data_IF_211805544525
#
_entry.id   IF_211805544525
#
_cell.length_a   1.000
_cell.length_b   1.000
_cell.length_c   1.000
_cell.angle_alpha   90.00
_cell.angle_beta   90.00
_cell.angle_gamma   90.00
#
_symmetry.space_group_name_H-M   'P 1'
#
loop_
_entity.id
_entity.type
_entity.pdbx_description
1 polymer ?
#
# COMPACT_ATOMS: atom_id res chain seq x y z
N UNK A 1 -15.97 5.22 -3.06
CA UNK A 1 -15.43 3.95 -2.28
C UNK A 1 -14.65 4.27 -1.39
N UNK A 2 -14.77 3.71 -0.28
CA UNK A 2 -13.27 3.76 1.22
C UNK A 2 -11.84 3.28 0.57
N UNK A 3 -11.02 3.61 -0.08
CA UNK A 3 -10.35 2.63 -0.75
C UNK A 3 -9.07 3.23 -0.14
N UNK A 4 -8.61 2.62 1.44
CA UNK A 4 -7.49 3.04 2.09
C UNK A 4 -6.01 2.21 1.94
N UNK A 5 -6.09 1.09 1.03
CA UNK A 5 -4.86 0.54 0.53
C UNK A 5 -5.06 -0.35 -0.63
N UNK A 6 -4.69 -0.18 -1.71
CA UNK A 6 -4.52 -0.65 -2.76
C UNK A 6 -3.32 -1.18 -3.69
N UNK A 7 -3.21 -1.80 -4.43
CA UNK A 7 -2.03 -2.51 -4.98
C UNK A 7 -2.36 -1.84 -6.61
N UNK A 8 -1.47 -1.43 -7.48
CA UNK A 8 -1.66 -1.29 -8.89
C UNK A 8 -0.49 -1.90 -9.64
N UNK A 9 -1.52 -2.10 -11.05
CA UNK A 9 -0.20 -3.34 -11.70
C UNK A 9 -0.33 -2.42 -12.79
N UNK A 10 1.23 -2.00 -13.06
CA UNK A 10 1.35 -1.32 -14.17
C UNK A 10 2.59 -2.01 -15.14
N UNK A 11 2.03 -1.82 -16.52
CA UNK A 11 3.23 -2.18 -17.56
C UNK A 11 3.77 -1.34 -18.60
N UNK A 12 4.91 -0.76 -18.84
CA UNK A 12 5.12 0.59 -19.18
C UNK A 12 4.09 1.61 -18.92
N UNK A 13 3.44 2.76 -19.91
CA UNK A 13 2.74 3.48 -19.09
C UNK A 13 1.28 3.04 -19.22
N UNK A 14 0.78 1.62 -19.11
CA UNK A 14 -0.56 1.62 -19.36
C UNK A 14 -0.57 0.84 -17.45
N UNK A 15 -1.76 1.74 -16.93
CA UNK A 15 -2.24 0.57 -15.59
C UNK A 15 -3.51 -0.58 -15.95
N UNK A 16 -3.03 -1.56 -15.66
CA UNK A 16 -3.37 -2.78 -15.98
C UNK A 16 -4.44 -3.38 -15.04
N UNK A 17 -4.72 -3.42 -13.66
CA UNK A 17 -5.49 -3.71 -12.66
C UNK A 17 -5.23 -3.05 -11.15
N UNK A 18 -6.21 -2.99 -10.47
CA UNK A 18 -6.15 -1.99 -9.37
C UNK A 18 -6.90 -3.16 -8.20
N UNK A 19 -6.08 -3.80 -7.67
CA UNK A 19 -5.60 -4.74 -6.24
C UNK A 19 -6.45 -4.13 -5.00
N UNK A 20 -7.71 -4.03 -4.89
CA UNK A 20 -8.45 -3.46 -3.58
C UNK A 20 -9.04 -4.61 -2.66
N UNK A 21 -8.83 -5.78 -2.12
CA UNK A 21 -9.13 -6.45 -1.32
C UNK A 21 -7.77 -6.97 -0.09
N UNK A 22 -6.93 -7.29 -0.96
CA UNK A 22 -6.18 -8.08 -0.43
C UNK A 22 -4.50 -7.53 -1.54
N UNK A 23 -3.72 -6.77 -1.69
CA UNK A 23 -2.79 -6.08 -2.69
C UNK A 23 -1.39 -6.48 -1.21
N UNK A 24 -0.33 -7.30 -1.92
CA UNK A 24 0.77 -7.63 -1.42
C UNK A 24 1.97 -6.60 -1.73
N UNK A 25 3.09 -7.54 -1.61
CA UNK A 25 4.45 -6.46 -2.02
C UNK A 25 5.48 -5.54 -1.42
N UNK A 26 4.59 -5.50 0.06
CA UNK A 26 5.18 -4.60 1.43
C UNK A 26 6.54 -5.22 1.58
N UNK A 27 6.89 -6.57 2.12
CA UNK A 27 8.31 -7.26 2.23
C UNK A 27 9.40 -7.05 1.43
N UNK A 28 8.92 -7.49 -0.38
CA UNK A 28 9.75 -6.92 -1.20
C UNK A 28 9.89 -5.65 -1.31
N UNK A 29 9.36 -4.70 -1.33
CA UNK A 29 9.53 -3.30 -1.69
C UNK A 29 10.51 -3.20 -0.03
N UNK A 30 10.24 -3.31 0.96
CA UNK A 30 10.91 -2.81 1.69
C UNK A 30 12.59 -3.28 1.47
N UNK A 31 12.58 -4.34 0.97
CA UNK A 31 13.63 -5.13 1.10
C UNK A 31 14.75 -4.42 0.11
N UNK A 32 13.99 -3.99 -1.23
CA UNK A 32 14.46 -3.37 -2.43
C UNK A 32 14.98 -1.81 -2.30
N UNK A 33 14.10 -1.20 -1.29
CA UNK A 33 13.84 0.31 -1.32
C UNK A 33 14.79 0.59 0.30
N UNK A 34 15.01 -0.39 1.05
CA UNK A 34 15.32 -0.22 2.51
C UNK A 34 14.88 0.84 3.38
N UNK A 35 13.36 0.25 3.28
CA UNK A 35 12.01 1.12 3.60
C UNK A 35 11.19 0.56 4.65
N UNK A 36 10.40 0.92 4.72
CA UNK A 36 9.04 0.59 6.36
C UNK A 36 7.79 1.14 5.89
N UNK A 37 7.22 0.53 5.17
CA UNK A 37 6.12 0.65 4.27
C UNK A 37 5.18 0.19 5.32
N UNK A 38 4.98 -0.65 6.55
CA UNK A 38 3.95 -0.99 7.08
C UNK A 38 3.86 0.00 8.05
N UNK A 39 4.74 0.97 8.68
CA UNK A 39 4.82 2.04 9.54
C UNK A 39 3.61 2.82 9.02
N UNK A 40 4.04 2.95 7.50
CA UNK A 40 3.27 4.16 7.12
C UNK A 40 2.04 3.88 6.69
N UNK A 41 1.36 2.65 6.82
CA UNK A 41 0.27 2.27 6.96
C UNK A 41 -0.59 2.20 8.19
N UNK A 42 0.18 1.88 9.21
CA UNK A 42 -0.19 2.28 10.15
C UNK A 42 -0.52 3.07 10.84
N UNK A 43 0.46 4.48 11.04
CA UNK A 43 0.22 5.86 10.86
C UNK A 43 -0.82 6.41 10.17
N UNK A 44 -0.89 6.16 8.89
CA UNK A 44 -2.02 6.62 8.51
C UNK A 44 -3.11 6.00 8.90
N UNK A 45 -3.41 4.17 9.34
CA UNK A 45 -4.87 3.69 10.10
C UNK A 45 -5.12 4.50 11.21
N UNK A 46 -4.22 4.74 11.94
CA UNK A 46 -4.18 5.39 13.52
C UNK A 46 -4.50 6.81 13.57
N UNK A 47 -4.02 7.49 12.44
CA UNK A 47 -4.51 8.94 12.27
C UNK A 47 -6.17 9.10 11.69
N UNK A 48 -6.02 7.86 10.82
CA UNK A 48 -7.79 8.29 10.32
C UNK A 48 -8.81 7.24 11.41
N UNK A 49 -8.37 7.07 12.28
CA UNK A 49 -9.39 6.20 13.43
C UNK A 49 -9.09 6.70 14.47
N UNK A 50 -8.35 7.66 14.82
CA UNK A 50 -7.82 8.39 15.80
C UNK A 50 -7.31 6.99 17.32
N UNK A 51 -7.00 6.33 16.90
CA UNK A 51 -6.35 5.04 17.61
C UNK A 51 -5.47 5.08 18.69
N UNK A 52 -4.56 6.20 18.44
CA UNK A 52 -3.35 7.18 19.54
C UNK A 52 -3.55 8.27 18.85
#
# INVERSE_FOLDING_TARGET
LNLFFVGIDVIGDYLTEINVTSPTGIKQINKLNNVNLERVFWDKLEAKYKLV
#
